data_IF_710912560928
#
_entry.id   IF_710912560928
#
_cell.length_a   1.000
_cell.length_b   1.000
_cell.length_c   1.000
_cell.angle_alpha   90.00
_cell.angle_beta   90.00
_cell.angle_gamma   90.00
#
_symmetry.space_group_name_H-M   'P 1'
#
loop_
_entity.id
_entity.type
_entity.pdbx_description
1 polymer ?
#
# COMPACT_ATOMS: atom_id res chain seq x y z
N UNK A 1 14.23 -51.10 -47.16
CA UNK A 1 14.61 -49.97 -47.39
C UNK A 1 12.95 -49.35 -46.23
N UNK A 2 12.66 -49.55 -45.51
CA UNK A 2 11.60 -49.05 -44.81
C UNK A 2 11.92 -47.54 -43.76
N UNK A 3 11.38 -46.65 -44.28
CA UNK A 3 11.51 -45.02 -43.71
C UNK A 3 11.59 -45.70 -42.16
N UNK A 4 12.15 -45.57 -41.29
CA UNK A 4 11.73 -45.26 -39.62
C UNK A 4 11.84 -43.78 -39.59
N UNK A 5 10.49 -42.98 -39.72
CA UNK A 5 10.30 -42.23 -39.20
C UNK A 5 10.12 -41.98 -37.44
N UNK A 6 11.46 -41.46 -37.34
CA UNK A 6 11.12 -41.09 -35.74
C UNK A 6 10.07 -40.25 -35.52
N UNK A 7 8.79 -40.35 -35.01
CA UNK A 7 8.25 -38.92 -34.16
C UNK A 7 8.77 -38.80 -33.39
N UNK A 8 9.78 -37.64 -33.07
CA UNK A 8 10.12 -36.97 -31.88
C UNK A 8 9.25 -36.16 -31.48
N UNK A 9 8.36 -36.36 -29.88
CA UNK A 9 7.63 -35.73 -29.00
C UNK A 9 8.42 -34.39 -28.32
N UNK A 10 8.35 -33.52 -28.63
CA UNK A 10 8.65 -32.29 -27.50
C UNK A 10 7.59 -31.88 -27.20
N UNK A 11 7.79 -32.16 -25.59
CA UNK A 11 6.99 -31.71 -24.33
C UNK A 11 7.33 -30.12 -23.74
N UNK A 12 6.72 -29.27 -24.66
CA UNK A 12 6.58 -28.14 -24.36
C UNK A 12 6.17 -27.37 -23.19
N UNK A 13 6.59 -27.69 -21.59
CA UNK A 13 5.49 -26.85 -20.78
C UNK A 13 5.53 -25.70 -20.14
N UNK A 14 4.65 -25.06 -21.28
CA UNK A 14 4.50 -23.31 -20.71
C UNK A 14 3.73 -23.01 -19.14
N UNK A 15 4.64 -22.93 -18.40
CA UNK A 15 4.31 -22.37 -17.30
C UNK A 15 3.55 -20.96 -17.59
N UNK A 16 2.74 -20.83 -17.33
CA UNK A 16 1.84 -19.76 -17.91
C UNK A 16 1.89 -18.80 -16.07
N UNK A 17 3.07 -18.13 -16.40
CA UNK A 17 3.23 -16.89 -15.17
C UNK A 17 2.45 -16.32 -15.68
N UNK A 18 1.37 -16.03 -14.57
CA UNK A 18 1.04 -14.67 -14.36
C UNK A 18 1.97 -13.23 -14.52
N UNK A 19 1.99 -12.79 -15.12
CA UNK A 19 2.58 -12.02 -15.47
C UNK A 19 1.96 -11.03 -14.00
N UNK A 20 3.26 -10.89 -12.73
CA UNK A 20 2.60 -9.77 -11.74
C UNK A 20 2.48 -8.33 -12.64
N UNK A 21 1.45 -7.91 -12.83
CA UNK A 21 0.94 -6.80 -13.08
C UNK A 21 1.84 -5.39 -12.08
N UNK A 22 2.83 -5.16 -12.24
CA UNK A 22 3.67 -4.25 -11.52
C UNK A 22 1.95 -3.31 -10.99
N UNK A 23 1.86 -3.13 -10.18
CA UNK A 23 1.04 -1.84 -8.97
C UNK A 23 1.36 -0.94 -9.77
N UNK A 24 0.29 0.50 -9.90
CA UNK A 24 1.13 1.59 -10.73
C UNK A 24 0.78 2.28 -9.64
N UNK A 25 1.59 3.27 -9.54
CA UNK A 25 1.79 3.98 -8.28
C UNK A 25 0.96 5.44 -8.96
N UNK A 26 -0.07 5.27 -8.94
CA UNK A 26 -1.09 6.78 -9.44
C UNK A 26 -1.80 7.43 -8.62
N UNK A 27 -2.29 6.71 -7.41
CA UNK A 27 -3.37 7.09 -6.65
C UNK A 27 -4.66 6.79 -6.96
N UNK A 28 -5.03 5.44 -8.03
CA UNK A 28 -5.82 4.83 -8.15
C UNK A 28 -6.01 3.49 -7.13
N UNK A 29 -6.49 2.79 -6.88
CA UNK A 29 -6.73 1.60 -6.31
C UNK A 29 -7.15 0.46 -7.35
N UNK A 30 -5.80 -0.05 -7.43
CA UNK A 30 -5.48 -1.48 -8.15
C UNK A 30 -6.26 -2.37 -7.37
N UNK A 31 -6.88 -3.50 -8.26
CA UNK A 31 -7.36 -5.13 -7.94
C UNK A 31 -6.36 -5.93 -6.44
N UNK A 32 -5.43 -5.41 -6.75
CA UNK A 32 -4.07 -6.40 -6.16
C UNK A 32 -3.92 -5.71 -4.68
N UNK A 33 -4.77 -4.78 -4.25
CA UNK A 33 -4.96 -4.24 -2.89
C UNK A 33 -5.90 -5.42 -2.27
N UNK A 34 -6.81 -5.65 -2.70
CA UNK A 34 -7.89 -6.37 -2.21
C UNK A 34 -9.15 -5.77 -1.23
N UNK A 35 -9.83 -6.23 -0.08
CA UNK A 35 -10.92 -5.32 0.86
C UNK A 35 -10.49 -4.62 1.69
N UNK A 36 -10.70 -3.57 2.06
CA UNK A 36 -10.38 -2.76 2.70
C UNK A 36 -9.67 -3.68 4.34
N UNK A 37 -8.43 -3.16 4.88
CA UNK A 37 -8.24 -3.31 6.23
C UNK A 37 -8.19 -2.55 7.52
N UNK A 38 -8.97 -1.33 6.76
CA UNK A 38 -9.85 -0.43 7.37
C UNK A 38 -10.79 0.10 7.07
N UNK A 39 -11.84 0.59 7.04
CA UNK A 39 -12.57 1.37 6.48
C UNK A 39 -13.18 2.42 7.56
N UNK A 40 -12.68 4.15 7.27
CA UNK A 40 -13.30 5.09 8.09
C UNK A 40 -14.99 4.95 8.62
N UNK A 41 -15.44 5.48 9.64
CA UNK A 41 -16.74 5.10 10.67
C UNK A 41 -17.37 6.89 10.51
N UNK A 42 -16.20 7.70 10.72
CA UNK A 42 -16.66 9.07 10.96
C UNK A 42 -16.16 10.24 10.15
N UNK A 43 -17.02 10.98 10.31
CA UNK A 43 -17.06 12.22 9.02
C UNK A 43 -15.67 12.85 9.50
N UNK A 44 -15.10 13.97 8.63
CA UNK A 44 -13.79 14.94 8.27
C UNK A 44 -14.17 15.77 9.33
N UNK A 45 -13.35 16.25 10.35
CA UNK A 45 -13.31 17.69 10.76
C UNK A 45 -12.69 18.79 10.35
N UNK A 46 -11.77 18.32 9.60
CA UNK A 46 -11.09 18.96 8.25
C UNK A 46 -11.27 19.64 7.09
N UNK A 47 -12.89 19.35 6.55
CA UNK A 47 -13.82 20.16 5.65
C UNK A 47 -14.17 18.70 5.07
N UNK A 48 -15.08 18.93 3.90
CA UNK A 48 -15.11 17.55 2.38
C UNK A 48 -15.12 18.47 1.26
N UNK A 49 -14.33 17.64 0.40
CA UNK A 49 -14.50 18.08 -1.19
C UNK A 49 -15.85 17.35 -1.39
N UNK A 50 -16.97 18.20 -1.94
CA UNK A 50 -18.78 17.58 -1.71
C UNK A 50 -18.29 17.23 -3.48
N UNK A 51 -19.88 16.32 -3.69
CA UNK A 51 -20.25 16.00 -4.90
C UNK A 51 -20.65 17.60 -5.76
N UNK A 52 -20.28 17.78 -6.50
CA UNK A 52 -20.51 18.64 -8.08
C UNK A 52 -18.99 19.78 -7.78
N UNK A 53 -17.71 19.59 -6.65
CA UNK A 53 -16.67 20.20 -6.56
C UNK A 53 -15.92 20.14 -7.58
N UNK A 54 -15.55 20.86 -8.79
CA UNK A 54 -14.67 21.20 -9.95
C UNK A 54 -13.36 22.22 -10.54
N UNK A 55 -12.51 21.49 -9.67
CA UNK A 55 -11.32 22.28 -9.36
C UNK A 55 -10.92 22.31 -11.07
N UNK A 56 -9.96 23.30 -11.20
CA UNK A 56 -9.17 23.36 -12.42
C UNK A 56 -8.18 21.96 -12.69
N UNK A 57 -7.53 21.50 -12.01
CA UNK A 57 -6.38 20.11 -11.52
C UNK A 57 -7.33 19.41 -10.60
N UNK A 58 -8.35 17.96 -10.99
CA UNK A 58 -8.91 17.87 -10.45
C UNK A 58 -7.90 16.60 -9.46
N UNK A 59 -6.93 16.18 -10.04
CA UNK A 59 -5.61 15.17 -9.64
C UNK A 59 -4.88 15.47 -8.24
N UNK A 60 -4.98 16.71 -8.38
CA UNK A 60 -4.69 17.86 -7.50
C UNK A 60 -4.84 18.33 -6.35
N UNK A 61 -6.23 18.76 -6.48
CA UNK A 61 -7.62 19.32 -6.14
C UNK A 61 -7.89 19.19 -4.90
N UNK A 62 -8.03 19.12 -3.66
CA UNK A 62 -9.11 18.64 -2.48
C UNK A 62 -9.45 20.31 -1.97
N UNK A 63 -10.60 20.53 -1.32
CA UNK A 63 -11.04 21.51 -0.25
C UNK A 63 -11.28 21.06 0.89
N UNK A 64 -10.83 19.92 1.12
CA UNK A 64 -11.65 18.90 2.40
C UNK A 64 -10.50 17.97 2.46
N UNK A 65 -9.76 17.11 3.74
CA UNK A 65 -9.20 16.57 3.74
C UNK A 65 -9.75 15.16 4.71
N UNK A 66 -9.85 14.29 3.82
CA UNK A 66 -9.92 12.82 4.96
C UNK A 66 -9.75 11.56 4.23
N UNK A 67 -10.43 10.70 5.18
CA UNK A 67 -9.36 9.33 4.97
C UNK A 67 -10.70 8.16 4.94
N UNK A 68 -10.56 7.45 4.02
CA UNK A 68 -12.00 6.85 3.47
C UNK A 68 -11.77 5.26 3.92
N UNK A 69 -10.79 4.50 3.94
CA UNK A 69 -9.99 3.13 3.60
C UNK A 69 -8.79 3.13 3.26
N UNK A 70 -7.98 2.45 4.23
CA UNK A 70 -6.70 1.91 4.19
C UNK A 70 -6.71 0.66 3.31
N UNK A 71 -5.90 0.09 2.54
CA UNK A 71 -5.82 -1.17 1.79
C UNK A 71 -3.94 -1.19 1.88
N UNK A 72 -3.34 -2.22 1.36
CA UNK A 72 -2.22 -3.00 1.32
C UNK A 72 -2.05 -4.48 1.16
N UNK A 73 -0.80 -4.51 0.64
CA UNK A 73 -0.50 -6.10 0.81
C UNK A 73 1.23 -6.09 0.16
N UNK A 74 1.89 -7.00 0.58
CA UNK A 74 3.61 -7.18 0.24
C UNK A 74 3.35 -8.23 -0.88
N UNK A 75 4.03 -7.90 -2.07
CA UNK A 75 4.54 -8.53 -3.56
C UNK A 75 5.47 -8.17 -3.44
N UNK A 76 6.82 -9.29 -3.55
CA UNK A 76 8.06 -9.46 -3.75
C UNK A 76 8.65 -8.84 -2.43
N UNK A 77 9.50 -7.66 -2.67
CA UNK A 77 10.25 -7.03 -2.14
C UNK A 77 9.37 -5.91 -1.68
N UNK A 78 8.68 -5.14 -1.78
CA UNK A 78 7.56 -4.27 -2.15
C UNK A 78 6.54 -4.28 -1.26
N UNK A 79 6.32 -3.56 -0.39
CA UNK A 79 4.81 -3.24 0.58
C UNK A 79 4.47 -2.25 0.07
N UNK A 80 3.04 -2.28 -0.16
CA UNK A 80 2.56 -1.46 -1.21
C UNK A 80 1.08 -1.26 -0.41
N UNK A 81 0.62 0.58 -0.01
CA UNK A 81 -0.10 0.89 0.68
C UNK A 81 -1.45 1.79 -0.12
N UNK A 82 -2.45 2.21 0.09
CA UNK A 82 -3.24 2.96 -0.57
C UNK A 82 -4.14 3.10 0.73
N UNK A 83 -4.39 4.50 1.03
CA UNK A 83 -5.22 5.62 1.72
C UNK A 83 -6.52 6.04 1.16
N UNK A 84 -7.49 5.60 0.57
CA UNK A 84 -8.54 6.84 -0.18
C UNK A 84 -8.81 7.65 0.95
N UNK A 85 -9.30 8.66 -0.20
CA UNK A 85 -10.05 10.02 0.44
C UNK A 85 -9.02 11.03 -0.17
N UNK A 86 -8.90 12.22 0.49
CA UNK A 86 -8.18 13.27 -0.04
C UNK A 86 -7.51 13.85 0.80
N UNK A 87 -6.22 14.64 0.46
CA UNK A 87 -5.82 15.82 1.31
C UNK A 87 -5.87 17.21 0.78
N UNK A 88 -6.34 18.38 1.63
CA UNK A 88 -6.91 19.49 1.42
C UNK A 88 -5.63 20.09 0.58
N UNK A 89 -5.63 20.82 -0.62
CA UNK A 89 -4.71 21.38 -1.26
C UNK A 89 -5.43 22.46 -2.33
N UNK A 90 -6.16 23.93 -1.83
CA UNK A 90 -6.53 24.19 -2.75
C UNK A 90 -5.61 25.68 -2.55
N UNK A 91 -5.97 26.42 -4.16
CA UNK A 91 -5.45 28.12 -4.56
C UNK A 91 -5.45 28.81 -3.71
N UNK A 92 -4.65 29.59 -2.34
CA UNK A 92 -4.66 30.45 -1.74
C UNK A 92 -5.15 30.52 -0.70
N UNK A 93 -4.34 29.23 0.00
CA UNK A 93 -3.81 28.71 1.57
C UNK A 93 -2.57 29.01 1.71
N UNK A 94 -1.87 29.98 2.53
CA UNK A 94 -0.64 30.24 2.99
C UNK A 94 0.00 28.89 3.29
N UNK A 95 1.02 28.81 3.04
CA UNK A 95 1.60 27.15 3.51
C UNK A 95 2.09 27.23 4.95
N UNK A 96 1.92 28.04 5.30
CA UNK A 96 1.76 27.89 6.98
C UNK A 96 1.22 26.93 7.85
N UNK A 97 0.05 26.22 7.15
CA UNK A 97 -0.88 24.85 8.05
C UNK A 97 -1.40 23.86 6.70
N UNK A 98 -0.53 23.22 6.06
CA UNK A 98 -1.07 22.04 5.60
C UNK A 98 -1.76 20.95 6.24
N UNK A 99 -2.48 20.36 5.64
CA UNK A 99 -2.34 18.98 6.68
C UNK A 99 -1.63 18.26 5.90
N UNK A 100 -1.20 16.72 6.75
CA UNK A 100 -0.45 16.10 6.48
C UNK A 100 -0.69 14.53 6.90
N UNK A 101 -0.69 13.62 5.58
CA UNK A 101 -0.91 12.65 6.06
C UNK A 101 0.41 11.79 6.39
N UNK A 102 0.17 11.23 7.97
CA UNK A 102 1.24 10.87 8.82
C UNK A 102 0.96 9.36 8.95
N UNK A 103 1.90 8.16 8.78
CA UNK A 103 1.97 7.00 8.54
C UNK A 103 3.06 6.69 9.25
N UNK A 104 2.97 6.08 10.09
CA UNK A 104 3.78 5.22 11.43
C UNK A 104 3.57 3.54 11.12
N UNK A 105 4.64 2.86 10.34
CA UNK A 105 4.95 1.77 10.31
C UNK A 105 5.72 0.84 11.39
N UNK A 106 5.37 0.02 11.94
CA UNK A 106 5.42 -0.83 13.06
C UNK A 106 5.83 -2.36 12.39
N UNK A 107 6.78 -2.46 12.50
CA UNK A 107 7.31 -4.02 11.54
C UNK A 107 8.85 -4.96 12.07
N UNK A 108 9.32 -4.40 13.44
CA UNK A 108 10.25 -4.56 13.89
C UNK A 108 10.45 -4.40 15.60
N UNK A 109 11.05 -5.21 16.65
CA UNK A 109 10.91 -5.29 17.89
C UNK A 109 11.64 -3.64 17.71
N UNK A 110 10.99 -2.68 18.70
CA UNK A 110 11.76 -1.80 18.89
C UNK A 110 10.55 -0.61 18.43
N UNK A 111 11.04 0.55 18.11
CA UNK A 111 10.08 1.96 17.89
C UNK A 111 9.94 2.92 19.19
N UNK A 112 8.94 3.35 18.74
CA UNK A 112 8.60 4.49 19.98
C UNK A 112 6.76 4.37 20.18
N UNK A 113 5.91 3.75 21.19
CA UNK A 113 5.25 3.74 21.30
C UNK A 113 4.70 4.76 21.40
N UNK A 114 5.35 6.07 22.60
CA UNK A 114 5.16 7.39 22.71
C UNK A 114 6.25 8.50 21.66
N UNK A 115 5.61 8.61 20.88
CA UNK A 115 6.28 9.74 20.17
C UNK A 115 7.45 10.70 20.76
N UNK A 116 8.63 10.80 20.65
CA UNK A 116 9.81 11.33 21.16
C UNK A 116 9.60 12.93 20.36
N UNK A 117 10.18 14.05 21.10
CA UNK A 117 10.53 15.14 20.90
C UNK A 117 11.73 15.45 20.43
N UNK A 118 12.88 14.26 20.32
CA UNK A 118 14.07 14.29 19.41
C UNK A 118 14.28 13.74 17.70
N UNK A 119 13.17 13.13 18.03
CA UNK A 119 12.77 12.87 16.43
C UNK A 119 13.27 14.20 15.21
N UNK A 120 13.56 13.84 13.82
CA UNK A 120 13.94 14.63 13.07
C UNK A 120 12.71 15.37 12.55
N UNK A 121 12.84 16.90 12.44
CA UNK A 121 11.91 17.87 11.40
C UNK A 121 12.40 17.34 9.95
N UNK A 122 11.49 17.28 8.93
CA UNK A 122 11.77 17.01 7.93
C UNK A 122 10.82 17.92 6.54
N UNK A 123 11.26 18.06 6.10
CA UNK A 123 11.03 19.41 4.88
C UNK A 123 10.53 20.92 5.78
N UNK A 124 9.72 21.52 5.42
CA UNK A 124 9.48 22.70 5.07
C UNK A 124 8.53 22.81 6.52
N UNK A 125 7.44 21.92 6.79
CA UNK A 125 6.54 22.24 7.56
C UNK A 125 6.36 20.80 8.20
N UNK A 126 6.86 19.61 7.76
CA UNK A 126 6.58 18.70 8.57
C UNK A 126 7.77 18.10 9.71
N UNK A 127 6.98 18.12 10.92
CA UNK A 127 7.38 18.90 12.04
C UNK A 127 7.44 17.01 13.25
N UNK A 128 7.94 16.22 12.82
CA UNK A 128 7.59 15.10 13.26
C UNK A 128 8.65 15.03 14.82
N UNK A 129 8.96 16.13 15.59
CA UNK A 129 9.43 16.07 16.75
C UNK A 129 8.29 17.01 17.05
N UNK A 130 7.57 17.75 16.49
CA UNK A 130 5.85 18.16 17.13
C UNK A 130 4.81 17.00 17.49
N UNK A 131 5.51 15.96 17.11
CA UNK A 131 4.30 14.99 17.54
C UNK A 131 4.44 14.27 18.41
N UNK A 132 5.83 14.99 19.51
CA UNK A 132 6.00 14.51 20.43
C UNK A 132 4.99 14.24 21.35
N UNK A 133 4.18 13.26 22.31
CA UNK A 133 3.80 12.59 23.30
C UNK A 133 2.70 12.34 22.70
N UNK A 134 2.17 11.95 21.72
CA UNK A 134 1.07 11.22 20.59
C UNK A 134 1.50 10.01 21.45
N UNK A 135 0.53 9.01 22.06
CA UNK A 135 1.01 7.47 22.77
C UNK A 135 0.35 6.58 21.90
N UNK A 136 0.47 5.54 21.09
CA UNK A 136 -0.40 4.95 20.61
C UNK A 136 -0.72 3.99 21.32
N UNK A 137 -1.76 2.65 20.25
CA UNK A 137 -2.08 2.00 21.36
C UNK A 137 -1.25 0.66 21.72
N UNK A 138 -1.32 -0.04 23.08
CA UNK A 138 -0.53 -1.12 23.55
C UNK A 138 -0.36 -2.06 22.13
N UNK A 139 0.97 -2.74 22.24
CA UNK A 139 1.88 -3.39 21.52
C UNK A 139 1.69 -2.47 19.87
N UNK A 140 1.88 -1.23 19.71
CA UNK A 140 2.28 -0.83 18.18
C UNK A 140 3.18 0.00 18.98
N UNK A 141 4.67 -0.17 18.42
CA UNK A 141 5.77 0.82 18.46
C UNK A 141 6.04 1.03 17.12
N UNK A 142 5.94 1.92 16.61
CA UNK A 142 6.84 2.04 15.26
C UNK A 142 7.85 2.52 14.96
N UNK A 143 8.62 1.69 14.54
CA UNK A 143 10.22 1.93 13.76
C UNK A 143 10.46 2.64 12.99
N UNK A 144 9.16 2.75 12.04
CA UNK A 144 9.53 3.79 11.10
C UNK A 144 8.37 4.70 10.64
N UNK A 145 8.44 6.03 9.72
CA UNK A 145 7.50 6.90 9.32
C UNK A 145 7.52 7.44 8.09
N UNK A 146 6.34 7.51 7.29
CA UNK A 146 6.08 8.07 6.01
C UNK A 146 5.38 8.98 6.75
N UNK A 147 5.53 9.98 5.48
CA UNK A 147 4.62 10.94 5.42
C UNK A 147 4.09 11.61 4.00
N UNK A 148 3.38 12.46 3.92
CA UNK A 148 3.44 13.37 2.95
C UNK A 148 2.09 14.34 2.70
N UNK A 149 1.73 15.46 1.75
CA UNK A 149 1.39 17.01 1.88
C UNK A 149 1.08 17.12 0.72
N UNK A 150 0.36 17.92 0.06
CA UNK A 150 0.21 18.13 -1.46
C UNK A 150 0.25 20.13 -0.98
N UNK A 151 1.04 20.51 -1.82
CA UNK A 151 1.65 22.34 -1.71
C UNK A 151 0.42 23.02 -2.17
N UNK A 152 -0.23 24.05 -1.55
CA UNK A 152 -1.78 24.30 -1.95
C UNK A 152 -0.76 25.70 -2.77
N UNK A 153 0.04 25.90 -2.73
CA UNK A 153 0.56 27.88 -2.94
C UNK A 153 0.76 27.84 -4.42
N UNK A 154 1.11 26.98 -5.73
CA UNK A 154 1.01 27.21 -7.03
C UNK A 154 0.34 26.28 -7.79
N UNK A 155 0.17 26.68 -9.30
CA UNK A 155 -0.93 26.20 -9.85
C UNK A 155 -0.28 24.55 -10.21
N UNK A 156 0.93 24.17 -9.86
CA UNK A 156 1.35 22.64 -9.67
C UNK A 156 1.49 21.77 -9.01
N UNK A 157 0.78 22.51 -7.40
CA UNK A 157 0.59 21.35 -6.32
C UNK A 157 1.23 20.47 -6.57
N UNK A 158 2.71 20.47 -5.82
CA UNK A 158 2.97 19.40 -6.53
C UNK A 158 2.65 18.10 -5.12
N UNK A 159 2.86 16.85 -4.90
CA UNK A 159 2.74 16.17 -3.86
C UNK A 159 4.07 15.23 -3.49
N UNK A 160 4.26 15.97 -2.28
CA UNK A 160 5.42 15.80 -1.26
C UNK A 160 5.98 14.55 -0.63
N UNK A 161 6.67 13.78 -0.57
CA UNK A 161 7.12 12.84 0.43
C UNK A 161 8.23 12.84 1.19
N UNK A 162 8.09 11.75 2.17
CA UNK A 162 8.95 12.01 3.29
C UNK A 162 9.43 10.72 4.29
N UNK A 163 10.42 10.65 4.86
CA UNK A 163 10.69 9.37 5.54
C UNK A 163 11.56 9.54 6.71
N UNK A 164 11.16 8.71 7.94
CA UNK A 164 12.29 9.01 9.06
C UNK A 164 12.16 7.73 10.01
N UNK A 165 13.38 7.39 10.64
CA UNK A 165 13.26 5.97 11.44
C UNK A 165 12.78 6.85 12.69
N UNK A 166 12.61 5.55 14.29
CA UNK A 166 11.70 6.47 14.95
C UNK A 166 12.47 4.86 16.02
N UNK A 167 13.87 4.70 16.22
CA UNK A 167 14.24 4.37 17.09
C UNK A 167 14.01 4.28 18.85
N UNK A 168 13.95 3.57 19.31
CA UNK A 168 13.39 3.62 21.05
C UNK A 168 14.49 4.42 21.56
N UNK A 169 15.96 4.76 21.33
CA UNK A 169 16.19 5.52 21.76
C UNK A 169 16.62 7.12 22.00
N UNK A 170 15.63 7.73 20.24
CA UNK A 170 15.75 8.64 19.92
C UNK A 170 16.94 8.94 18.82
N UNK A 171 16.81 10.37 18.04
CA UNK A 171 17.81 10.37 17.66
C UNK A 171 17.50 9.74 16.03
N UNK A 172 16.51 9.41 15.62
CA UNK A 172 16.30 9.01 14.03
C UNK A 172 16.76 9.61 13.29
N UNK A 173 16.60 9.09 12.17
CA UNK A 173 17.41 9.65 10.83
C UNK A 173 16.10 9.90 9.81
N UNK A 174 16.01 11.11 9.56
CA UNK A 174 14.79 11.67 8.13
C UNK A 174 14.97 12.23 7.15
N UNK A 175 14.42 12.76 6.35
CA UNK A 175 14.38 13.68 5.01
C UNK A 175 13.26 13.54 4.28
N UNK A 176 13.32 14.78 3.18
CA UNK A 176 12.36 14.64 2.02
C UNK A 176 12.81 13.76 0.82
N UNK A 177 11.97 12.40 0.51
CA UNK A 177 12.13 11.62 0.02
C UNK A 177 12.36 12.59 -1.90
N UNK A 178 11.39 13.42 -2.44
CA UNK A 178 11.54 14.43 -3.18
C UNK A 178 9.63 14.58 -3.53
N UNK A 179 9.38 14.72 -5.10
CA UNK A 179 7.77 15.21 -4.96
C UNK A 179 7.42 14.43 -6.74
N UNK A 180 6.46 14.12 -6.36
CA UNK A 180 5.56 14.03 -7.40
C UNK A 180 4.25 14.93 -8.29
N UNK A 181 4.00 14.45 -9.31
CA UNK A 181 2.46 15.56 -9.57
C UNK A 181 1.48 14.11 -9.22
N UNK A 182 0.33 14.81 -8.91
CA UNK A 182 -0.89 13.89 -8.54
C UNK A 182 -1.39 13.15 -10.23
N UNK A 183 -1.67 12.25 -10.27
CA UNK A 183 -2.27 11.07 -11.20
C UNK A 183 -0.89 10.41 -11.89
N UNK A 184 0.17 10.78 -11.32
CA UNK A 184 1.44 10.59 -12.05
C UNK A 184 1.70 9.04 -12.36
N UNK A 185 3.35 9.01 -12.28
CA UNK A 185 3.72 7.38 -12.43
C UNK A 185 4.16 7.13 -10.92
N UNK A 186 4.22 8.10 -9.57
CA UNK A 186 4.98 7.53 -8.74
C UNK A 186 6.07 8.12 -7.85
N UNK A 187 6.99 8.18 -9.13
CA UNK A 187 8.02 8.77 -9.45
C UNK A 187 8.67 9.77 -8.35
N UNK A 188 9.42 9.85 -7.56
CA UNK A 188 9.82 10.84 -6.46
C UNK A 188 11.09 11.97 -7.27
N UNK A 189 11.16 13.29 -7.17
CA UNK A 189 12.11 13.86 -7.71
C UNK A 189 12.29 14.74 -6.76
N UNK A 190 13.76 15.38 -6.71
CA UNK A 190 13.88 16.54 -6.13
C UNK A 190 14.32 16.24 -4.32
N UNK A 191 14.95 15.26 -4.23
CA UNK A 191 14.67 14.91 -2.51
C UNK A 191 16.21 13.55 -2.78
N UNK A 192 16.08 13.07 -1.43
CA UNK A 192 16.73 11.65 -1.26
C UNK A 192 16.31 10.99 -1.03
N UNK A 193 16.26 9.56 -2.16
CA UNK A 193 15.61 8.62 -1.62
C UNK A 193 16.30 7.14 -2.49
N UNK A 194 17.22 6.99 -1.32
CA UNK A 194 18.36 6.33 -1.41
C UNK A 194 17.49 4.55 -2.33
N UNK A 195 16.43 4.47 -1.54
CA UNK A 195 15.67 2.65 -1.67
C UNK A 195 14.22 2.73 -2.89
N UNK A 196 14.26 3.93 -3.49
CA UNK A 196 13.76 4.29 -4.67
C UNK A 196 11.83 3.94 -4.48
N UNK A 197 11.68 4.73 -3.17
CA UNK A 197 10.52 4.58 -2.45
C UNK A 197 9.71 5.32 -3.28
N UNK A 198 8.33 5.10 -4.34
CA UNK A 198 7.39 5.31 -5.03
C UNK A 198 6.11 5.94 -4.21
N UNK A 199 5.40 7.78 -4.72
CA UNK A 199 4.75 7.57 -4.39
C UNK A 199 3.65 8.42 -4.91
N UNK A 200 2.00 8.91 -5.09
CA UNK A 200 1.08 9.31 -5.90
C UNK A 200 -0.25 9.79 -5.21
N UNK A 201 -0.75 10.68 -5.70
CA UNK A 201 -1.43 10.90 -4.88
C UNK A 201 -2.95 11.12 -6.54
N UNK A 202 -4.36 10.80 -5.97
CA UNK A 202 -5.52 11.18 -6.98
C UNK A 202 -6.41 11.76 -5.81
N UNK A 203 -6.44 12.72 -6.19
CA UNK A 203 -7.54 13.77 -5.31
C UNK A 203 -8.77 13.88 -6.06
N UNK A 204 -9.63 12.69 -6.43
CA UNK A 204 -11.17 12.93 -7.70
C UNK A 204 -12.04 12.59 -6.43
N UNK A 205 -12.03 12.15 -5.15
CA UNK A 205 -12.80 11.37 -4.26
C UNK A 205 -13.76 12.75 -4.10
N UNK A 206 -15.19 12.65 -4.24
CA UNK A 206 -15.94 13.41 -4.11
C UNK A 206 -17.38 12.78 -3.46
N UNK A 207 -17.09 11.61 -2.64
CA UNK A 207 -18.14 10.35 -1.96
C UNK A 207 -17.56 9.98 -1.08
N UNK A 208 -16.57 10.56 -0.12
CA UNK A 208 -16.30 9.66 0.79
C UNK A 208 -16.97 10.14 2.28
N UNK A 209 -16.24 10.78 2.96
CA UNK A 209 -17.24 10.84 4.17
C UNK A 209 -17.34 12.30 4.16
N UNK A 210 -18.58 12.90 4.80
CA UNK A 210 -18.96 14.37 5.08
C UNK A 210 -18.24 14.62 6.08
N UNK A 211 -18.53 15.95 6.03
CA UNK A 211 -17.55 17.08 6.85
C UNK A 211 -18.51 17.11 8.18
N UNK A 212 -17.70 16.88 9.15
CA UNK A 212 -18.52 16.88 10.70
C UNK A 212 -17.33 16.20 11.48
N UNK A 213 -18.19 15.42 12.69
CA UNK A 213 -17.90 14.44 13.69
C UNK A 213 -18.48 13.50 13.99
N UNK A 214 -19.73 13.75 12.83
CA UNK A 214 -20.71 12.06 13.94
C UNK A 214 -20.00 10.99 12.72
N UNK A 215 -21.09 10.08 12.75
CA UNK A 215 -21.60 9.18 12.14
C UNK A 215 -21.02 9.01 10.30
N UNK A 216 -19.95 8.44 9.32
CA UNK A 216 -20.19 8.08 7.95
C UNK A 216 -19.53 7.10 8.11
N UNK A 217 -19.16 6.66 6.62
CA UNK A 217 -18.59 5.26 5.98
C UNK A 217 -17.87 5.62 4.53
N UNK A 218 -16.49 5.84 4.90
CA UNK A 218 -15.85 5.92 3.69
C UNK A 218 -16.11 4.43 2.81
N UNK A 219 -16.77 3.69 2.55
CA UNK A 219 -16.48 2.35 2.08
C UNK A 219 -17.08 3.13 0.55
N UNK A 220 -15.72 2.16 -0.91
CA UNK A 220 -16.04 2.59 -2.14
C UNK A 220 -15.39 3.32 -2.48
N UNK A 221 -14.67 4.40 -1.75
CA UNK A 221 -13.94 5.24 -2.58
C UNK A 221 -12.49 4.13 -3.13
N UNK A 222 -11.83 4.66 -4.25
CA UNK A 222 -11.05 3.87 -4.96
C UNK A 222 -9.89 5.27 -5.71
N UNK A 223 -9.99 6.15 -4.96
CA UNK A 223 -9.00 7.32 -5.39
C UNK A 223 -8.35 7.59 -3.73
N UNK A 224 -7.27 8.34 -3.87
CA UNK A 224 -6.55 8.92 -2.76
C UNK A 224 -5.26 8.86 -2.78
N UNK A 225 -3.76 8.72 -1.90
CA UNK A 225 -3.00 8.59 -1.43
C UNK A 225 -2.35 7.10 -1.85
N UNK A 226 -1.60 6.54 -2.54
CA UNK A 226 -0.52 5.70 -2.83
C UNK A 226 0.99 5.62 -2.41
N UNK A 227 1.38 4.47 -2.39
CA UNK A 227 2.64 4.50 -1.41
C UNK A 227 3.56 2.59 -1.80
N UNK A 228 4.45 2.65 -2.78
CA UNK A 228 5.14 1.88 -2.90
C UNK A 228 6.26 1.72 -1.86
N UNK A 229 6.79 1.06 -1.05
CA UNK A 229 8.29 0.83 -0.17
C UNK A 229 8.35 -0.34 -0.34
N UNK A 230 9.88 -0.35 -0.72
CA UNK A 230 10.74 -1.18 -0.65
C UNK A 230 10.67 -1.59 0.75
N UNK A 231 11.00 -2.85 0.85
CA UNK A 231 11.47 -3.71 2.30
C UNK A 231 12.85 -3.09 2.89
N UNK A 232 13.77 -3.03 2.00
CA UNK A 232 14.60 -2.66 2.67
C UNK A 232 14.70 -1.26 3.07
N UNK A 233 14.03 -0.36 2.90
CA UNK A 233 13.97 0.88 3.30
C UNK A 233 12.99 0.69 4.57
N UNK A 234 12.52 -0.56 5.02
CA UNK A 234 12.07 -0.84 6.56
C UNK A 234 12.57 -1.79 7.37
N UNK A 235 14.22 -1.85 6.61
CA UNK A 235 14.87 -2.84 7.33
C UNK A 235 14.76 -4.44 7.36
N UNK A 236 13.96 -4.68 5.79
CA UNK A 236 13.75 -5.97 5.32
C UNK A 236 13.05 -7.08 6.72
N UNK A 237 11.76 -6.06 6.82
CA UNK A 237 10.87 -7.01 7.51
C UNK A 237 10.28 -8.32 7.67
N UNK A 238 10.39 -9.23 8.44
CA UNK A 238 9.80 -11.19 7.79
C UNK A 238 8.31 -11.11 9.27
N UNK A 239 8.25 -10.36 9.66
CA UNK A 239 7.14 -10.74 10.50
C UNK A 239 6.00 -9.71 10.03
N UNK A 240 4.92 -9.72 10.52
CA UNK A 240 3.70 -8.86 10.76
C UNK A 240 3.86 -7.38 10.89
N UNK A 241 3.29 -6.57 9.55
CA UNK A 241 3.69 -5.08 9.11
C UNK A 241 2.73 -4.57 10.08
N UNK A 242 2.28 -3.45 10.79
CA UNK A 242 1.19 -2.93 11.36
C UNK A 242 1.36 -1.61 11.04
N UNK A 243 0.28 -0.41 10.60
CA UNK A 243 0.18 0.65 10.24
C UNK A 243 -0.91 1.27 11.05
N UNK A 244 -0.44 2.62 11.68
CA UNK A 244 -1.11 3.16 11.99
C UNK A 244 -1.00 4.85 10.69
N UNK A 245 -2.32 5.21 10.09
CA UNK A 245 -2.09 6.20 9.30
C UNK A 245 -3.51 7.45 9.66
N UNK A 246 -2.57 8.55 10.19
CA UNK A 246 -3.44 10.00 10.65
C UNK A 246 -3.27 11.06 10.00
N UNK A 247 -4.26 11.91 9.75
CA UNK A 247 -4.01 13.59 9.05
C UNK A 247 -3.63 14.25 10.67
N UNK A 248 -3.03 15.23 10.30
CA UNK A 248 -2.49 15.95 11.41
C UNK A 248 -2.41 17.29 10.38
N UNK A 249 -2.74 18.56 10.70
CA UNK A 249 -2.73 19.93 10.22
C UNK A 249 -1.19 20.34 10.92
N UNK A 250 -0.26 21.29 10.15
CA UNK A 250 0.76 21.42 10.50
C UNK A 250 0.31 22.83 10.95
N UNK A 251 1.19 23.37 11.59
CA UNK A 251 1.24 24.38 12.76
C UNK A 251 1.98 24.82 14.21
N UNK A 252 1.76 25.66 14.53
CA UNK A 252 2.05 26.05 16.05
C UNK A 252 1.06 26.10 17.24
N UNK A 253 0.99 24.94 17.95
CA UNK A 253 0.97 23.66 17.89
C UNK A 253 0.43 22.56 16.69
N UNK A 254 0.94 21.97 16.16
CA UNK A 254 0.18 20.77 15.36
C UNK A 254 -0.65 20.59 16.04
N UNK A 255 -2.03 20.16 15.01
CA UNK A 255 -3.10 19.40 15.61
C UNK A 255 -3.74 18.25 14.73
N UNK A 256 -3.97 16.95 15.41
CA UNK A 256 -4.27 15.84 14.95
C UNK A 256 -5.30 16.00 14.79
N UNK A 257 -6.39 14.99 13.70
CA UNK A 257 -7.68 15.35 13.01
C UNK A 257 -8.23 14.01 13.42
N UNK A 258 -9.43 13.83 13.05
CA UNK A 258 -10.35 12.74 13.79
C UNK A 258 -10.30 11.73 12.86
N UNK A 259 -9.20 12.34 11.74
CA UNK A 259 -8.85 11.33 10.39
C UNK A 259 -8.03 10.07 10.55
N UNK A 260 -8.24 9.23 11.48
CA UNK A 260 -7.41 7.85 11.92
C UNK A 260 -8.01 6.66 11.28
N UNK A 261 -7.16 6.00 10.63
CA UNK A 261 -8.03 4.62 9.88
C UNK A 261 -6.82 3.29 10.63
N UNK A 262 -8.13 3.05 11.71
CA UNK A 262 -8.50 2.71 13.16
C UNK A 262 -9.40 3.34 13.72
N UNK A 263 -10.52 3.62 13.18
CA UNK A 263 -11.33 4.78 13.32
C UNK A 263 -11.80 4.82 14.25
N UNK A 264 -11.11 6.31 15.39
CA UNK A 264 -12.07 7.16 16.07
C UNK A 264 -13.45 7.23 16.38
N UNK A 265 -14.26 7.09 17.63
CA UNK A 265 -15.35 6.99 17.19
C UNK A 265 -16.37 7.71 16.81
N UNK A 266 -17.56 8.07 16.13
CA UNK A 266 -18.62 8.69 15.70
C UNK A 266 -18.63 9.74 17.18
N UNK A 267 -18.58 11.00 17.13
CA UNK A 267 -19.08 11.98 17.71
C UNK A 267 -17.43 12.47 18.07
N UNK A 268 -16.35 12.29 18.03
CA UNK A 268 -15.12 12.52 17.79
C UNK A 268 -14.10 13.68 16.68
N UNK A 269 -14.46 14.98 17.69
CA UNK A 269 -13.81 16.12 16.57
C UNK A 269 -12.32 16.02 16.42
N UNK A 270 -11.46 16.59 15.80
CA UNK A 270 -10.05 16.94 16.06
C UNK A 270 -9.53 16.85 17.50
N UNK A 271 -8.82 15.67 17.41
CA UNK A 271 -7.89 15.17 18.62
C UNK A 271 -7.03 16.44 19.65
N UNK A 272 -6.67 17.28 18.80
CA UNK A 272 -5.82 18.22 19.07
C UNK A 272 -4.04 18.07 19.38
N UNK A 273 -3.59 18.54 20.13
CA UNK A 273 -2.14 18.88 20.11
C UNK A 273 -1.82 17.11 20.37
N UNK A 274 -0.66 16.68 20.07
CA UNK A 274 0.04 15.08 20.18
C UNK A 274 0.49 14.82 21.90
N UNK A 275 0.57 15.59 22.92
CA UNK A 275 1.10 15.55 23.79
C UNK A 275 -0.25 15.04 24.74
N UNK A 276 -1.48 15.13 24.90
CA UNK A 276 -2.75 15.16 24.94
C UNK A 276 -3.43 13.88 24.74
N UNK A 277 -2.75 13.38 23.53
CA UNK A 277 -3.47 12.24 22.78
C UNK A 277 -2.83 10.79 23.08
N UNK A 278 -3.82 9.61 23.88
CA UNK A 278 -3.27 8.71 23.91
C UNK A 278 -4.57 7.38 24.01
N UNK A 279 -3.79 6.80 22.52
CA UNK A 279 -4.68 6.00 21.45
C UNK A 279 -5.15 4.77 22.50
N UNK A 280 -4.49 4.34 23.89
CA UNK A 280 -5.17 3.26 24.97
C UNK A 280 -6.59 3.78 25.45
N UNK A 281 -6.55 4.86 25.17
CA UNK A 281 -8.03 5.30 25.93
C UNK A 281 -9.09 5.84 25.10
N UNK A 282 -8.72 5.28 23.62
CA UNK A 282 -9.43 5.66 22.55
C UNK A 282 -10.25 3.94 22.35
N UNK A 283 -11.57 3.86 22.07
CA UNK A 283 -12.18 2.43 21.84
C UNK A 283 -11.63 1.73 20.53
N UNK A 284 -11.11 0.56 20.33
CA UNK A 284 -10.55 -0.03 18.86
C UNK A 284 -8.98 0.00 19.14
N UNK A 285 -8.31 0.06 17.93
CA UNK A 285 -7.14 0.03 17.31
C UNK A 285 -7.17 0.66 16.56
N UNK A 286 -6.18 1.93 16.90
CA UNK A 286 -5.84 3.00 15.62
C UNK A 286 -4.61 2.79 14.80
N UNK A 287 -4.86 1.01 14.72
CA UNK A 287 -3.36 0.66 13.75
C UNK A 287 -4.67 -0.48 13.11
N UNK A 288 -4.18 -1.06 11.69
CA UNK A 288 -4.02 -2.13 11.11
C UNK A 288 -3.04 -2.55 10.47
N UNK A 289 -3.10 -3.62 10.35
CA UNK A 289 -2.08 -5.32 10.35
C UNK A 289 -2.16 -6.17 8.79
N UNK A 290 -0.94 -6.04 8.22
CA UNK A 290 -0.86 -6.91 7.37
C UNK A 290 0.35 -7.72 7.20
N UNK A 291 -0.73 -9.18 6.95
CA UNK A 291 0.65 -10.13 7.02
C UNK A 291 1.50 -10.11 5.69
N UNK A 292 2.75 -10.54 6.11
CA UNK A 292 3.45 -11.12 4.98
C UNK A 292 2.90 -12.37 4.09
N UNK A 293 3.00 -11.79 3.06
CA UNK A 293 2.73 -13.48 2.46
C UNK A 293 3.98 -14.41 2.86
N UNK A 294 3.52 -15.52 2.97
CA UNK A 294 4.17 -16.59 3.29
C UNK A 294 5.09 -16.64 2.21
N UNK A 295 7.06 -16.69 2.57
CA UNK A 295 8.16 -16.77 1.66
C UNK A 295 7.38 -17.44 0.80
N UNK A 296 7.27 -16.77 -0.49
CA UNK A 296 6.60 -17.46 -1.63
C UNK A 296 7.52 -18.84 -2.25
N UNK A 297 7.57 -19.82 -2.14
CA UNK A 297 8.40 -20.78 -1.67
C UNK A 297 8.92 -20.62 -3.52
N UNK A 298 10.21 -20.93 -3.67
CA UNK A 298 11.36 -21.18 -4.66
C UNK A 298 10.53 -20.88 -5.42
N UNK A 299 10.72 -20.04 -6.60
CA UNK A 299 10.18 -20.36 -8.01
C UNK A 299 10.24 -21.79 -8.47
N UNK A 300 8.96 -22.31 -9.46
CA UNK A 300 8.84 -23.40 -9.42
C UNK A 300 9.60 -24.04 -10.59
N UNK A 301 10.82 -23.38 -10.15
CA UNK A 301 11.95 -24.33 -11.55
C UNK A 301 12.44 -25.28 -10.53
N UNK A 302 11.87 -25.64 -9.66
CA UNK A 302 11.87 -27.63 -9.57
C UNK A 302 11.46 -28.00 -10.45
N UNK A 303 12.00 -29.10 -11.19
CA UNK A 303 12.46 -29.63 -12.04
C UNK A 303 11.35 -31.13 -11.82
N UNK A 304 10.31 -31.17 -13.01
CA UNK A 304 9.61 -32.48 -13.29
C UNK A 304 10.47 -33.32 -13.41
N UNK A 305 10.55 -34.74 -12.76
CA UNK A 305 10.61 -36.11 -13.13
C UNK A 305 10.07 -36.74 -13.99
N UNK A 306 10.18 -36.76 -15.44
CA UNK A 306 9.66 -37.35 -16.23
C UNK A 306 10.54 -38.56 -16.08
N UNK A 307 9.90 -40.04 -15.94
CA UNK A 307 9.85 -41.33 -15.36
C UNK A 307 9.72 -42.26 -16.66
N UNK A 308 8.71 -42.38 -17.30
CA UNK A 308 8.84 -43.22 -18.61
C UNK A 308 7.57 -42.94 -19.59
N UNK A 309 7.86 -43.31 -20.63
CA UNK A 309 7.26 -42.80 -21.75
C UNK A 309 6.66 -44.25 -22.59
N UNK A 310 5.67 -44.93 -22.54
CA UNK A 310 5.55 -46.47 -22.91
C UNK A 310 4.26 -45.98 -23.74
N UNK A 311 4.15 -47.32 -24.80
CA UNK A 311 3.51 -47.06 -26.06
C UNK A 311 2.80 -48.38 -25.79
N UNK A 312 1.89 -48.83 -25.76
CA UNK A 312 0.67 -50.04 -25.88
C UNK A 312 0.75 -50.38 -27.68
N UNK A 313 0.31 -51.53 -27.86
CA UNK A 313 -0.71 -51.79 -29.13
C UNK A 313 -1.59 -50.79 -29.42
N UNK A 314 -1.91 -50.23 -30.05
CA UNK A 314 -2.97 -49.12 -30.72
C UNK A 314 -2.88 -47.29 -30.74
N UNK A 315 -1.70 -47.44 -30.17
CA UNK A 315 -1.29 -45.91 -30.42
C UNK A 315 -2.12 -45.23 -28.75
N UNK A 316 -2.19 -46.04 -27.77
CA UNK A 316 -2.13 -45.52 -26.60
C UNK A 316 -0.71 -45.72 -25.85
N UNK A 317 -0.56 -44.38 -25.09
CA UNK A 317 0.74 -44.35 -24.44
C UNK A 317 0.30 -43.67 -22.92
N UNK A 318 0.98 -44.70 -22.19
CA UNK A 318 1.50 -43.63 -20.76
C UNK A 318 2.32 -42.78 -20.12
N UNK A 319 1.90 -41.81 -19.79
CA UNK A 319 3.13 -40.49 -19.22
C UNK A 319 2.97 -40.91 -17.85
N UNK A 320 4.24 -40.81 -17.08
CA UNK A 320 4.08 -41.14 -15.71
C UNK A 320 5.23 -40.02 -15.20
N UNK A 321 5.10 -39.00 -14.64
CA UNK A 321 5.22 -37.76 -13.90
C UNK A 321 5.56 -37.96 -12.35
N UNK A 322 6.08 -36.87 -11.73
CA UNK A 322 5.57 -36.65 -10.48
C UNK A 322 6.29 -35.41 -10.32
N UNK A 323 5.06 -34.72 -9.39
CA UNK A 323 5.17 -33.20 -8.66
C UNK A 323 5.83 -33.26 -7.53
N UNK A 324 6.72 -32.13 -7.28
CA UNK A 324 7.83 -31.81 -6.10
C UNK A 324 6.71 -31.77 -5.22
N UNK A 325 5.90 -31.66 -4.89
CA UNK A 325 4.75 -31.20 -4.23
C UNK A 325 3.15 -31.57 -4.59
N UNK A 326 2.46 -31.99 -3.56
CA UNK A 326 0.52 -32.30 -4.07
C UNK A 326 0.67 -31.03 -4.45
N UNK A 327 -0.69 -30.83 -5.69
CA UNK A 327 -0.93 -30.04 -6.30
C UNK A 327 -1.93 -30.46 -7.40
N UNK A 328 -2.63 -29.64 -8.41
CA UNK A 328 -2.81 -29.51 -10.05
C UNK A 328 -1.81 -29.50 -11.18
N UNK A 329 -2.15 -30.88 -11.69
CA UNK A 329 -1.20 -30.16 -13.13
C UNK A 329 -2.32 -30.75 -13.87
N UNK A 330 -1.82 -29.67 -15.38
CA UNK A 330 -2.81 -29.75 -16.67
C UNK A 330 -1.64 -30.79 -17.38
N UNK A 331 -1.89 -31.65 -18.41
CA UNK A 331 -1.63 -32.42 -19.29
C UNK A 331 -1.90 -31.94 -20.68
N UNK A 332 -1.11 -31.13 -21.50
CA UNK A 332 -1.58 -31.33 -22.65
C UNK A 332 -0.22 -32.17 -23.99
N UNK A 333 -1.23 -32.85 -24.56
CA UNK A 333 -0.47 -33.12 -25.59
C UNK A 333 -0.83 -32.45 -27.09
N UNK A 334 0.71 -31.90 -27.71
CA UNK A 334 0.24 -31.84 -29.07
C UNK A 334 0.66 -32.54 -30.03
N UNK A 335 -0.02 -32.70 -31.38
CA UNK A 335 0.21 -33.22 -32.25
C UNK A 335 1.34 -31.83 -33.17
N UNK A 336 2.83 -32.56 -33.44
CA UNK A 336 3.60 -31.63 -34.03
C UNK A 336 2.99 -31.01 -35.15
N UNK A 337 1.92 -31.56 -36.31
CA UNK A 337 1.27 -30.80 -37.15
C UNK A 337 0.09 -29.74 -37.09
N UNK A 338 -0.11 -29.33 -35.13
CA UNK A 338 -0.61 -28.07 -35.13
C UNK A 338 -2.05 -28.17 -34.71
N UNK A 339 -2.85 -29.69 -34.70
CA UNK A 339 -4.25 -29.53 -34.96
C UNK A 339 -4.61 -29.56 -33.07
N UNK A 340 -5.18 -29.24 -32.61
CA UNK A 340 -5.35 -28.99 -31.09
C UNK A 340 -6.56 -30.42 -30.86
N UNK A 341 -5.92 -31.58 -30.27
CA UNK A 341 -7.10 -32.24 -29.96
C UNK A 341 -7.87 -31.93 -28.63
N UNK A 342 -9.36 -32.28 -28.61
CA UNK A 342 -10.23 -31.87 -27.28
C UNK A 342 -9.37 -32.68 -26.47
N UNK A 343 -8.92 -32.26 -25.22
CA UNK A 343 -8.18 -32.79 -23.67
C UNK A 343 -9.13 -33.58 -22.98
N UNK A 344 -8.96 -34.62 -22.91
CA UNK A 344 -9.53 -36.49 -21.77
C UNK A 344 -9.61 -35.28 -20.74
N UNK A 345 -10.65 -35.56 -19.99
CA UNK A 345 -11.19 -35.13 -18.44
C UNK A 345 -10.45 -36.39 -17.58
N UNK A 346 -9.49 -35.93 -16.92
CA UNK A 346 -9.62 -37.23 -15.76
C UNK A 346 -10.57 -37.51 -15.04
N UNK A 347 -11.07 -38.72 -15.06
CA UNK A 347 -12.16 -39.27 -14.28
C UNK A 347 -11.02 -39.87 -12.95
N UNK A 348 -11.14 -39.72 -11.47
CA UNK A 348 -10.80 -40.33 -10.27
C UNK A 348 -9.77 -41.24 -10.70
#
# INVERSE_FOLDING_TARGET
MTNRLASLLVVSLLARGVAAHATTIDGQRDPEYGPALSTQTTQTSLGDTPPGYNPFSPLTMAIGSELDGAHGFVSGSTLYLFFSGNLRSYVGEPLIAPDQLQIYVDCAPGGQNTLRADNPSVGPYLRLDQMAGLTFDSGFAPDYWLACEVDGSGPSQPFFAYYAELPTTGGGSGGTLGHADGGGTGTLTGGTNPFGIMASIDQTNRAGVDGGCGAAGGSGVTTGVEWAVPLAALGNPTGEIRVCALIARAGQPVQVSNQVLGPVPPGSCSLGAPVGIDFTSIPGLQFFSLGLPAAAPAPLAARLVLHEVAWGPGREGTVTFSLPRPGTAVLEVFDPRGGASPGASPTD
#
